data_IF_752569551440
#
_entry.id   IF_752569551440
#
_cell.length_a   1.000
_cell.length_b   1.000
_cell.length_c   1.000
_cell.angle_alpha   90.00
_cell.angle_beta   90.00
_cell.angle_gamma   90.00
#
_symmetry.space_group_name_H-M   'P 1'
#
loop_
_entity.id
_entity.type
_entity.pdbx_description
1 polymer ?
#
# COMPACT_ATOMS: atom_id res chain seq x y z
N UNK A 1 -4.46 20.29 -5.51
CA UNK A 1 -3.90 19.30 -4.74
C UNK A 1 -2.96 18.26 -5.40
N UNK A 2 -2.37 17.40 -4.84
CA UNK A 2 -1.51 16.06 -5.83
C UNK A 2 -0.19 15.29 -4.98
N UNK A 3 0.06 14.25 -6.40
CA UNK A 3 0.85 13.34 -5.86
C UNK A 3 2.42 13.83 -5.63
N UNK A 4 3.28 14.15 -4.92
CA UNK A 4 4.33 13.94 -4.84
C UNK A 4 5.51 12.87 -4.78
N UNK A 5 5.90 12.82 -5.68
CA UNK A 5 6.86 12.12 -5.90
C UNK A 5 8.03 12.59 -6.95
N UNK A 6 8.89 11.51 -7.13
CA UNK A 6 10.47 11.67 -8.01
C UNK A 6 10.11 10.88 -9.56
N UNK A 7 9.48 9.67 -9.59
CA UNK A 7 9.27 9.19 -11.09
C UNK A 7 7.85 8.44 -10.99
N UNK A 8 6.80 9.56 -11.21
CA UNK A 8 5.37 9.37 -11.19
C UNK A 8 4.93 9.35 -12.43
N UNK A 9 5.51 9.40 -13.17
CA UNK A 9 4.69 9.33 -14.90
C UNK A 9 3.75 8.33 -14.98
N UNK A 10 3.71 7.59 -14.68
CA UNK A 10 2.78 6.23 -14.83
C UNK A 10 1.47 6.28 -13.55
N UNK A 11 1.49 7.20 -12.73
CA UNK A 11 0.26 6.62 -11.89
C UNK A 11 -0.98 7.22 -12.23
N UNK A 12 -1.91 6.25 -11.64
CA UNK A 12 -3.43 6.85 -11.40
C UNK A 12 -4.01 7.45 -10.88
N UNK A 13 -2.90 7.96 -9.73
CA UNK A 13 -3.62 9.09 -8.83
C UNK A 13 -4.11 9.96 -9.15
N UNK A 14 -4.06 10.69 -10.46
CA UNK A 14 -4.73 11.76 -11.40
C UNK A 14 -6.47 11.33 -11.55
N UNK A 15 -6.10 10.64 -12.68
CA UNK A 15 -7.74 9.72 -12.66
C UNK A 15 -8.15 9.40 -11.79
N UNK A 16 -8.12 8.90 -10.72
CA UNK A 16 -8.88 8.80 -9.16
C UNK A 16 -9.38 9.76 -8.83
N UNK A 17 -8.39 10.24 -8.17
CA UNK A 17 -8.98 11.81 -7.68
C UNK A 17 -9.66 12.86 -8.57
N UNK A 18 -9.49 13.02 -9.42
CA UNK A 18 -10.01 13.94 -10.76
C UNK A 18 -11.57 12.94 -10.96
N UNK A 19 -11.33 11.77 -11.29
CA UNK A 19 -12.97 11.41 -11.51
C UNK A 19 -13.68 11.50 -10.22
N UNK A 20 -13.24 11.13 -8.88
CA UNK A 20 -13.60 11.20 -7.93
C UNK A 20 -14.49 13.16 -7.37
N UNK A 21 -13.58 14.19 -7.51
CA UNK A 21 -13.71 15.36 -7.35
C UNK A 21 -15.06 15.85 -8.53
N UNK A 22 -14.80 14.72 -9.85
CA UNK A 22 -16.03 15.22 -10.33
C UNK A 22 -17.21 14.84 -10.27
N UNK A 23 -17.04 13.52 -9.70
CA UNK A 23 -18.69 12.57 -9.17
C UNK A 23 -19.19 13.40 -8.22
N UNK A 24 -18.38 13.77 -7.17
CA UNK A 24 -19.01 14.49 -6.18
C UNK A 24 -19.45 16.06 -6.19
N UNK A 25 -19.26 16.59 -7.20
CA UNK A 25 -19.51 17.95 -7.85
C UNK A 25 -18.53 18.59 -6.92
N UNK A 26 -17.05 18.38 -6.77
CA UNK A 26 -15.74 19.14 -6.30
C UNK A 26 -15.50 19.91 -7.22
N UNK A 27 -15.21 21.44 -7.33
CA UNK A 27 -14.29 22.25 -7.85
C UNK A 27 -12.67 22.35 -7.41
N UNK A 28 -12.03 21.43 -8.05
CA UNK A 28 -10.69 20.81 -7.58
C UNK A 28 -10.07 20.37 -8.78
N UNK A 29 -8.59 20.40 -8.35
CA UNK A 29 -7.89 19.64 -9.31
C UNK A 29 -6.66 18.77 -8.74
N UNK A 30 -6.55 18.04 -9.20
CA UNK A 30 -5.38 16.42 -8.89
C UNK A 30 -4.31 16.56 -9.15
N UNK A 31 -2.91 17.27 -9.26
CA UNK A 31 -1.77 16.90 -10.35
C UNK A 31 -0.52 15.66 -10.01
N UNK A 32 -0.10 15.64 -10.92
CA UNK A 32 1.16 14.84 -10.38
C UNK A 32 2.34 15.56 -10.40
N UNK A 33 3.04 16.20 -9.30
CA UNK A 33 3.92 16.96 -8.88
C UNK A 33 5.33 16.34 -8.56
N UNK A 34 6.15 15.96 -9.60
CA UNK A 34 7.43 15.53 -9.07
C UNK A 34 8.33 16.71 -9.16
N UNK A 35 9.38 16.53 -8.13
CA UNK A 35 9.69 16.99 -6.85
C UNK A 35 11.19 16.35 -7.03
N UNK A 36 12.29 16.88 -6.62
CA UNK A 36 13.35 16.67 -5.89
C UNK A 36 13.25 16.59 -4.26
N UNK A 37 13.99 15.58 -3.32
CA UNK A 37 13.68 15.94 -2.29
C UNK A 37 13.61 17.18 -1.77
N UNK A 38 14.85 17.60 -2.05
CA UNK A 38 15.54 19.22 -1.28
C UNK A 38 14.12 20.04 -1.40
N UNK A 39 12.95 20.23 -2.31
CA UNK A 39 12.42 21.07 -2.74
C UNK A 39 11.10 20.53 -2.20
N UNK A 40 10.85 19.83 -1.20
CA UNK A 40 9.56 19.08 -0.79
C UNK A 40 9.50 20.22 0.87
N UNK A 41 10.16 20.26 1.07
CA UNK A 41 10.23 21.46 2.38
C UNK A 41 8.88 22.85 2.36
N UNK A 42 9.86 23.37 1.52
CA UNK A 42 9.81 24.75 0.67
C UNK A 42 8.75 24.74 0.04
N UNK A 43 8.35 23.56 -0.90
CA UNK A 43 7.11 23.32 -1.46
C UNK A 43 5.86 23.33 -0.67
N UNK A 44 6.03 22.57 0.55
CA UNK A 44 4.64 22.10 1.20
C UNK A 44 4.67 23.60 1.80
N UNK A 45 5.44 24.56 2.51
CA UNK A 45 5.15 25.76 2.92
C UNK A 45 4.34 26.71 1.86
N UNK A 46 4.71 27.25 0.74
CA UNK A 46 4.37 27.54 -0.43
C UNK A 46 2.64 27.09 -0.50
N UNK A 47 2.57 25.96 -0.87
CA UNK A 47 1.27 24.99 -0.85
C UNK A 47 0.27 25.55 0.48
N UNK A 48 1.17 25.43 1.56
CA UNK A 48 -0.16 26.19 2.42
C UNK A 48 -0.69 27.39 2.47
N UNK A 49 0.54 28.37 1.92
CA UNK A 49 -0.51 29.70 1.73
C UNK A 49 -0.63 30.07 0.63
N UNK A 50 -1.15 29.34 -0.40
CA UNK A 50 -1.55 29.43 -1.34
C UNK A 50 -3.04 28.23 -1.49
N UNK A 51 -3.35 27.96 -0.21
CA UNK A 51 -4.54 27.51 -0.17
C UNK A 51 -4.84 25.51 -0.32
N UNK A 52 -3.81 25.10 -0.12
CA UNK A 52 -3.65 23.55 -0.91
C UNK A 52 -4.37 23.27 0.37
N UNK A 53 -5.21 21.94 -0.16
CA UNK A 53 -6.27 21.05 0.36
C UNK A 53 -4.88 19.40 0.95
N UNK A 54 -4.54 19.31 0.14
CA UNK A 54 -3.96 18.12 0.90
C UNK A 54 -3.00 17.42 -0.69
N UNK A 55 -1.96 16.56 -0.56
CA UNK A 55 -1.23 15.34 -1.10
C UNK A 55 -0.96 13.70 -1.11
N UNK A 56 -1.06 13.43 -1.82
CA UNK A 56 -0.31 12.18 -1.65
C UNK A 56 1.02 12.22 -1.52
N UNK A 57 1.73 11.47 -0.77
CA UNK A 57 3.23 11.38 -1.51
C UNK A 57 3.55 9.64 -1.66
N UNK A 58 4.25 9.85 -2.73
CA UNK A 58 5.23 8.59 -2.64
C UNK A 58 6.45 8.30 -2.58
N UNK A 59 7.06 7.19 -3.11
CA UNK A 59 8.32 6.75 -3.11
C UNK A 59 9.47 8.07 -3.67
N UNK A 60 10.67 8.96 -3.55
CA UNK A 60 11.02 8.57 -2.54
C UNK A 60 10.60 9.36 -1.12
N UNK A 61 9.68 9.86 -0.96
CA UNK A 61 9.48 11.35 -0.16
C UNK A 61 8.44 11.02 0.96
N UNK A 62 8.16 9.65 1.32
CA UNK A 62 7.40 8.97 2.64
C UNK A 62 7.55 9.17 3.64
N UNK A 63 9.72 8.53 3.98
CA UNK A 63 10.27 8.90 4.72
C UNK A 63 10.48 10.49 4.99
N UNK A 64 10.52 11.37 4.52
CA UNK A 64 10.94 12.89 4.44
C UNK A 64 9.69 13.53 5.10
N UNK A 65 8.84 13.19 4.58
CA UNK A 65 7.66 14.23 4.83
C UNK A 65 6.92 13.62 6.53
N UNK A 66 7.31 12.37 6.60
CA UNK A 66 7.50 12.12 8.36
C UNK A 66 8.01 13.01 9.34
N UNK A 67 9.61 12.80 8.27
CA UNK A 67 10.25 13.77 9.92
C UNK A 67 10.02 15.09 9.43
N UNK A 68 9.56 15.83 8.39
CA UNK A 68 9.32 17.50 7.80
C UNK A 68 8.38 18.23 9.18
N UNK A 69 7.14 17.02 8.92
CA UNK A 69 5.80 17.39 9.61
C UNK A 69 5.21 16.61 11.21
N UNK A 70 6.18 17.06 11.99
CA UNK A 70 6.44 16.02 13.43
C UNK A 70 5.14 16.23 13.89
N UNK A 71 5.03 15.63 15.33
CA UNK A 71 3.44 15.35 15.97
C UNK A 71 2.78 14.04 15.74
N UNK A 72 3.42 13.14 15.25
CA UNK A 72 2.69 11.85 15.06
C UNK A 72 3.79 10.91 15.11
N UNK A 73 3.83 9.25 15.45
CA UNK A 73 4.16 8.36 15.22
C UNK A 73 5.01 7.92 14.25
N UNK A 74 4.01 8.13 13.11
CA UNK A 74 4.05 6.97 11.77
C UNK A 74 5.38 7.27 10.97
N UNK A 75 6.34 6.17 10.95
CA UNK A 75 7.54 6.00 10.38
C UNK A 75 7.41 6.33 8.58
N UNK A 76 6.25 6.40 8.28
CA UNK A 76 5.91 6.11 6.40
C UNK A 76 4.87 7.36 6.42
N UNK A 77 4.41 8.41 6.01
CA UNK A 77 3.47 8.91 5.01
C UNK A 77 3.23 9.42 4.08
N UNK A 78 1.91 8.56 3.53
CA UNK A 78 1.46 8.63 2.33
C UNK A 78 0.27 10.00 2.11
N UNK A 79 0.00 10.35 3.38
CA UNK A 79 -0.98 11.44 3.01
C UNK A 79 -1.35 12.63 3.39
N UNK A 80 -1.07 13.77 3.07
CA UNK A 80 -0.58 15.27 4.11
C UNK A 80 -2.57 16.31 3.46
N UNK A 81 -2.76 16.83 4.75
CA UNK A 81 -4.51 17.22 4.60
C UNK A 81 -4.22 18.63 5.40
N UNK A 82 -4.57 19.24 4.84
CA UNK A 82 -5.08 20.73 5.92
C UNK A 82 -5.37 20.38 7.31
N UNK A 83 -4.72 20.66 8.05
CA UNK A 83 -5.52 20.80 9.33
C UNK A 83 -5.96 22.37 9.60
N UNK A 84 -6.16 22.75 11.07
CA UNK A 84 -7.15 24.71 11.59
C UNK A 84 -5.68 25.34 11.13
N UNK A 85 -4.15 24.89 11.50
CA UNK A 85 -3.24 25.97 11.90
C UNK A 85 -2.13 24.92 11.11
N UNK A 86 -2.05 23.97 10.59
CA UNK A 86 -0.95 23.32 10.12
C UNK A 86 -0.95 21.89 9.20
N UNK A 87 -0.11 21.70 8.62
CA UNK A 87 -0.16 20.43 7.77
C UNK A 87 -0.82 19.18 8.94
N UNK A 88 -1.37 18.42 8.75
CA UNK A 88 -1.32 17.07 9.31
C UNK A 88 -1.05 15.98 8.28
N UNK A 89 -0.67 14.73 8.77
CA UNK A 89 -0.23 13.54 8.26
C UNK A 89 -1.32 12.47 8.60
N UNK A 90 -0.61 11.58 7.69
CA UNK A 90 -1.41 10.10 7.70
C UNK A 90 -0.96 9.02 6.77
N UNK A 91 -0.78 7.91 6.67
CA UNK A 91 -0.80 6.40 6.02
C UNK A 91 -2.29 6.08 5.85
N UNK A 92 -2.49 5.88 4.71
CA UNK A 92 -3.80 5.27 4.56
C UNK A 92 -3.78 3.83 3.44
N UNK A 93 -2.19 4.08 3.78
CA UNK A 93 -1.32 2.40 2.74
C UNK A 93 -2.25 1.29 3.39
N UNK A 94 -1.98 1.14 5.08
CA UNK A 94 -2.70 -0.05 5.94
C UNK A 94 -3.81 -0.19 5.63
N UNK A 95 -4.77 1.19 5.95
CA UNK A 95 -5.87 1.16 6.27
C UNK A 95 -7.05 0.48 4.53
N UNK A 96 -6.03 0.81 3.36
CA UNK A 96 -6.59 0.73 1.74
C UNK A 96 -6.28 -0.81 1.73
N UNK A 97 -5.05 -1.74 2.19
CA UNK A 97 -4.99 -2.72 1.73
C UNK A 97 -6.03 -3.31 2.88
N UNK A 98 -6.09 -3.55 3.84
CA UNK A 98 -7.18 -4.56 4.57
C UNK A 98 -8.60 -4.45 4.02
N UNK A 99 -8.97 -2.80 3.69
CA UNK A 99 -10.38 -2.11 3.08
C UNK A 99 -10.22 -3.48 1.76
N UNK A 100 -9.05 -3.44 0.78
CA UNK A 100 -8.81 -4.03 -0.22
C UNK A 100 -9.33 -5.53 -0.40
N UNK A 101 -8.81 -6.47 0.60
CA UNK A 101 -8.82 -8.02 0.84
C UNK A 101 -10.16 -7.64 0.47
N UNK A 102 -11.03 -7.40 1.46
CA UNK A 102 -12.83 -7.56 1.20
C UNK A 102 -12.86 -7.33 -0.69
N UNK A 103 -12.64 -6.99 -1.48
CA UNK A 103 -12.68 -7.15 -2.42
C UNK A 103 -12.62 -8.51 -3.41
N UNK A 104 -11.41 -9.33 -2.71
CA UNK A 104 -11.14 -10.79 -3.09
C UNK A 104 -11.90 -11.35 -2.19
N UNK A 105 -12.93 -11.23 -1.56
CA UNK A 105 -13.74 -12.19 -0.13
C UNK A 105 -13.25 -12.88 0.82
N UNK A 106 -11.97 -11.41 1.23
CA UNK A 106 -11.10 -11.95 2.51
C UNK A 106 -11.35 -11.47 3.35
N UNK A 107 -11.03 -11.50 4.39
CA UNK A 107 -10.68 -10.46 6.08
C UNK A 107 -9.74 -10.56 6.76
N UNK A 108 -8.89 -10.02 7.02
CA UNK A 108 -7.56 -9.87 7.52
C UNK A 108 -7.39 -11.32 8.78
N UNK A 109 -8.81 -11.32 9.70
CA UNK A 109 -8.67 -12.17 10.18
C UNK A 109 -8.47 -13.44 10.06
N UNK A 110 -9.11 -14.07 8.94
CA UNK A 110 -8.98 -14.79 8.32
C UNK A 110 -7.65 -15.85 8.57
N UNK A 111 -6.66 -14.86 8.74
CA UNK A 111 -5.34 -15.52 8.19
C UNK A 111 -4.36 -15.56 9.38
N UNK A 112 -3.97 -16.49 9.85
CA UNK A 112 -2.90 -16.70 10.98
C UNK A 112 -1.51 -16.40 10.60
N UNK A 113 -1.29 -16.30 9.10
CA UNK A 113 0.18 -16.23 9.06
C UNK A 113 -0.05 -14.76 7.74
N UNK A 114 1.06 -14.15 7.69
CA UNK A 114 1.31 -13.53 6.07
C UNK A 114 2.70 -13.76 6.22
N UNK A 115 2.98 -14.34 4.92
CA UNK A 115 4.17 -13.87 4.06
C UNK A 115 4.18 -12.82 3.34
N UNK A 116 5.28 -12.20 3.51
CA UNK A 116 5.36 -10.93 2.76
C UNK A 116 6.87 -10.68 2.26
N UNK A 117 6.77 -10.64 1.07
CA UNK A 117 7.83 -10.38 0.20
C UNK A 117 8.14 -8.96 -0.42
N UNK A 118 9.35 -8.47 0.15
CA UNK A 118 9.87 -7.26 0.49
C UNK A 118 9.60 -6.56 1.75
N UNK A 119 10.02 -5.49 1.94
CA UNK A 119 10.33 -4.66 3.29
C UNK A 119 10.27 -2.89 3.24
N UNK A 120 9.60 -2.79 2.24
CA UNK A 120 9.55 -1.45 2.13
C UNK A 120 8.43 -0.41 2.75
N UNK A 121 8.36 0.49 2.67
CA UNK A 121 7.56 1.66 3.33
C UNK A 121 6.05 0.72 3.50
N UNK A 122 5.52 0.69 2.22
CA UNK A 122 4.39 -0.05 2.24
C UNK A 122 4.21 -1.15 3.21
N UNK A 123 5.36 -2.04 3.56
CA UNK A 123 5.22 -2.98 4.59
C UNK A 123 5.12 -2.69 5.90
N UNK A 124 5.55 -1.78 6.50
CA UNK A 124 6.05 -0.61 7.79
C UNK A 124 4.55 -0.36 7.75
N UNK A 125 3.59 0.32 6.99
CA UNK A 125 2.14 1.34 6.82
C UNK A 125 1.37 -0.17 7.36
N UNK A 126 1.35 -1.19 6.54
CA UNK A 126 0.14 -2.45 6.69
C UNK A 126 0.75 -2.86 8.24
N UNK A 127 1.84 -3.14 8.76
CA UNK A 127 2.27 -4.08 9.70
C UNK A 127 1.63 -2.67 11.00
N UNK A 128 2.07 -1.75 11.11
CA UNK A 128 1.51 -0.65 11.94
C UNK A 128 0.41 -0.12 11.78
N UNK A 129 -0.97 -0.26 11.02
CA UNK A 129 -1.92 -0.47 11.02
C UNK A 129 -2.21 -1.98 11.38
N UNK A 130 -2.25 -2.71 11.29
CA UNK A 130 -2.39 -4.38 12.11
C UNK A 130 -2.45 -4.33 13.40
N UNK A 131 -0.78 -3.66 14.08
CA UNK A 131 -0.79 -3.88 15.03
C UNK A 131 -1.80 -2.27 15.52
N UNK A 132 -2.16 -1.76 15.71
CA UNK A 132 -3.00 -0.71 15.51
C UNK A 132 -4.45 -1.65 16.06
N UNK A 133 -5.31 -1.70 14.96
CA UNK A 133 -5.96 -2.81 14.67
C UNK A 133 -5.88 -3.35 16.35
N UNK A 134 -4.92 -3.94 16.42
CA UNK A 134 -5.00 -5.00 17.20
C UNK A 134 -5.13 -4.31 19.05
N UNK A 135 -3.96 -3.35 18.93
CA UNK A 135 -4.18 -2.55 19.85
C UNK A 135 -5.81 -1.80 20.51
N UNK A 136 -6.75 -1.56 19.75
CA UNK A 136 -8.35 -1.13 19.68
C UNK A 136 -9.18 -2.29 20.14
N UNK A 137 -8.46 -3.79 19.89
CA UNK A 137 -9.03 -4.87 19.88
C UNK A 137 -10.42 -4.71 18.30
N UNK A 138 -9.50 -4.50 17.49
CA UNK A 138 -10.51 -4.73 16.20
C UNK A 138 -10.00 -5.31 15.60
N UNK A 139 -8.83 -6.16 15.62
CA UNK A 139 -8.16 -7.28 14.70
C UNK A 139 -8.29 -8.56 16.18
N UNK A 140 -8.73 -9.56 15.91
CA UNK A 140 -8.98 -10.61 17.35
C UNK A 140 -7.66 -10.91 17.69
N UNK A 141 -7.02 -11.21 16.58
CA UNK A 141 -5.48 -11.42 16.94
C UNK A 141 -4.19 -11.33 16.00
N UNK A 142 -3.30 -11.00 16.37
CA UNK A 142 -2.10 -10.87 15.55
C UNK A 142 -1.51 -12.15 14.81
N UNK A 143 -1.30 -11.95 13.53
CA UNK A 143 -0.80 -12.64 12.47
C UNK A 143 0.61 -13.01 13.18
N UNK A 144 1.20 -14.13 12.76
CA UNK A 144 2.30 -14.57 12.00
C UNK A 144 3.06 -14.04 11.42
N UNK A 145 4.28 -13.00 11.29
CA UNK A 145 4.54 -12.81 9.78
C UNK A 145 5.82 -13.14 9.57
N UNK A 146 6.22 -13.71 8.25
CA UNK A 146 7.92 -14.00 7.58
C UNK A 146 7.68 -12.97 6.65
N UNK A 147 8.34 -12.06 6.46
CA UNK A 147 9.24 -10.69 5.74
C UNK A 147 9.89 -11.66 4.84
N UNK A 148 10.37 -11.47 3.95
CA UNK A 148 11.45 -12.27 3.04
C UNK A 148 11.83 -11.14 1.85
N UNK A 149 12.83 -10.49 2.41
CA UNK A 149 13.55 -9.42 1.79
C UNK A 149 15.15 -9.60 1.24
N UNK A 150 15.53 -8.58 0.60
CA UNK A 150 17.08 -8.62 0.08
C UNK A 150 17.76 -7.89 0.72
N UNK A 151 17.21 -6.59 1.67
CA UNK A 151 17.71 -5.77 2.13
C UNK A 151 17.46 -5.50 4.01
N UNK A 152 16.47 -6.28 4.34
CA UNK A 152 16.33 -6.23 5.64
C UNK A 152 15.80 -5.17 6.41
N UNK A 153 15.65 -4.18 5.78
CA UNK A 153 15.13 -2.82 6.27
C UNK A 153 14.60 -2.15 7.75
N UNK A 154 13.96 -3.27 7.66
CA UNK A 154 12.24 -2.91 8.39
C UNK A 154 12.63 -3.73 9.85
N UNK A 155 13.32 -4.26 9.86
CA UNK A 155 13.78 -5.37 10.99
C UNK A 155 13.54 -4.16 12.61
N UNK A 156 14.08 -3.65 12.26
CA UNK A 156 14.16 -2.36 13.51
C UNK A 156 12.92 -2.15 13.77
N UNK A 157 12.13 -1.15 12.64
CA UNK A 157 10.86 -0.40 12.94
C UNK A 157 9.71 -1.38 13.10
N UNK A 158 9.86 -2.63 13.28
CA UNK A 158 9.13 -3.78 13.25
C UNK A 158 9.25 -4.06 14.61
N UNK A 159 10.09 -4.46 15.24
CA UNK A 159 10.65 -4.93 16.75
C UNK A 159 10.01 -3.56 17.50
N UNK A 160 9.65 -2.35 17.21
CA UNK A 160 8.88 -0.86 17.64
C UNK A 160 8.00 -1.42 18.00
N UNK A 161 6.71 -1.22 16.82
CA UNK A 161 5.52 -1.36 16.51
C UNK A 161 4.90 -2.54 16.97
N UNK A 162 5.20 -3.93 16.63
CA UNK A 162 4.72 -5.33 16.96
C UNK A 162 4.80 -5.55 18.27
N UNK A 163 3.51 -5.82 18.36
CA UNK A 163 3.26 -6.22 19.74
C UNK A 163 4.05 -7.42 20.62
N UNK A 164 4.27 -8.42 20.05
CA UNK A 164 5.46 -9.35 19.89
C UNK A 164 5.97 -10.26 18.90
N UNK A 165 7.42 -9.86 19.43
CA UNK A 165 8.44 -10.21 17.63
C UNK A 165 8.68 -11.38 18.09
N UNK A 166 7.83 -12.47 19.05
CA UNK A 166 8.37 -13.69 18.48
C UNK A 166 7.62 -14.18 17.29
N UNK A 167 6.47 -13.58 17.32
CA UNK A 167 5.86 -13.64 15.87
C UNK A 167 6.09 -13.23 14.80
N UNK A 168 7.05 -12.44 14.53
CA UNK A 168 8.16 -12.38 13.29
C UNK A 168 9.34 -12.95 13.02
N UNK A 169 9.38 -13.23 11.71
CA UNK A 169 10.65 -13.97 11.32
C UNK A 169 10.81 -13.34 10.07
N UNK A 170 12.29 -12.88 9.70
CA UNK A 170 12.71 -12.42 8.74
C UNK A 170 14.23 -13.62 7.85
N UNK A 171 13.99 -13.57 6.81
CA UNK A 171 14.31 -14.74 5.64
C UNK A 171 15.42 -13.66 4.24
N UNK A 172 16.00 -14.01 3.48
CA UNK A 172 16.33 -13.66 2.36
C UNK A 172 15.14 -13.97 1.20
N UNK A 173 15.11 -13.45 0.16
CA UNK A 173 13.80 -13.83 -0.46
C UNK A 173 14.05 -14.48 -1.52
N UNK A 174 14.00 -15.79 -1.58
CA UNK A 174 14.94 -16.94 -2.69
C UNK A 174 13.08 -18.12 -2.49
N UNK A 175 12.89 -18.45 -3.31
CA UNK A 175 12.44 -20.04 -3.73
C UNK A 175 12.38 -21.02 -2.41
N UNK A 176 13.71 -21.19 -1.80
CA UNK A 176 13.79 -22.19 -1.08
C UNK A 176 13.35 -21.41 0.64
N UNK A 177 13.42 -20.23 0.68
CA UNK A 177 12.92 -20.01 1.46
C UNK A 177 11.30 -19.08 1.72
N UNK A 178 10.82 -18.92 1.02
CA UNK A 178 9.39 -18.91 0.55
C UNK A 178 9.14 -20.66 1.01
N UNK A 179 9.61 -21.47 0.44
CA UNK A 179 9.12 -23.25 0.78
C UNK A 179 9.06 -23.21 1.60
N UNK A 180 9.93 -22.80 2.49
CA UNK A 180 9.72 -23.31 4.05
C UNK A 180 8.79 -22.59 5.01
N UNK A 181 8.52 -21.50 4.40
CA UNK A 181 7.57 -20.61 5.12
C UNK A 181 5.98 -20.84 4.94
N UNK A 182 5.89 -21.50 3.71
CA UNK A 182 4.77 -21.93 3.59
C UNK A 182 4.25 -23.50 3.36
N UNK A 183 5.15 -24.25 4.08
CA UNK A 183 5.58 -25.49 4.20
C UNK A 183 5.05 -25.47 5.94
N UNK A 184 5.42 -24.41 6.23
CA UNK A 184 4.81 -24.05 8.30
C UNK A 184 3.75 -23.19 8.17
N UNK A 185 3.07 -23.21 6.87
CA UNK A 185 1.84 -21.70 6.56
C UNK A 185 1.05 -22.00 5.24
N UNK A 186 0.37 -23.49 5.04
CA UNK A 186 0.31 -23.10 3.70
C UNK A 186 -1.43 -23.36 3.45
N UNK A 187 -1.61 -22.10 4.24
CA UNK A 187 -2.98 -21.34 4.05
C UNK A 187 -2.69 -19.93 4.35
N UNK A 188 -1.43 -19.63 4.65
CA UNK A 188 -1.03 -17.86 5.15
C UNK A 188 -1.34 -17.05 3.80
N UNK A 189 -1.55 -15.97 4.02
CA UNK A 189 -1.64 -14.16 3.24
C UNK A 189 -0.40 -14.13 2.71
N UNK A 190 -0.12 -14.49 1.17
CA UNK A 190 1.27 -13.93 0.52
C UNK A 190 0.97 -12.63 -0.01
N UNK A 191 1.97 -11.15 0.46
CA UNK A 191 1.73 -10.00 0.25
C UNK A 191 2.92 -9.85 -0.68
N UNK A 192 2.44 -9.58 -2.00
CA UNK A 192 3.85 -9.31 -2.83
C UNK A 192 3.95 -7.42 -2.89
N UNK A 193 4.76 -7.14 -2.05
CA UNK A 193 4.93 -5.65 -1.77
C UNK A 193 6.56 -5.34 -2.31
N UNK A 194 7.15 -6.08 -3.21
CA UNK A 194 8.24 -5.61 -3.75
C UNK A 194 8.35 -4.88 -4.95
N UNK A 195 9.07 -3.70 -5.86
CA UNK A 195 8.85 -3.19 -6.98
C UNK A 195 9.27 -4.28 -8.47
N UNK A 196 9.51 -5.18 -7.67
CA UNK A 196 10.26 -6.12 -8.77
C UNK A 196 9.52 -5.92 -10.26
N UNK A 197 8.28 -6.36 -10.30
CA UNK A 197 7.43 -6.22 -11.71
C UNK A 197 7.51 -5.00 -12.16
N UNK A 198 7.81 -3.47 -11.56
CA UNK A 198 7.98 -2.71 -12.34
C UNK A 198 9.17 -2.32 -13.14
N UNK A 199 10.06 -3.32 -12.61
CA UNK A 199 11.58 -3.54 -12.91
C UNK A 199 11.70 -4.30 -14.24
N UNK A 200 10.58 -4.96 -14.16
CA UNK A 200 10.78 -6.09 -15.15
C UNK A 200 10.79 -7.81 -14.90
N UNK A 201 11.06 -7.40 -13.30
CA UNK A 201 11.33 -9.10 -13.08
C UNK A 201 9.83 -9.56 -12.25
N UNK A 202 9.87 -10.75 -13.53
CA UNK A 202 8.18 -11.15 -13.11
C UNK A 202 8.11 -12.36 -11.67
N UNK A 203 9.07 -12.61 -11.34
CA UNK A 203 8.79 -13.56 -9.91
C UNK A 203 9.03 -15.06 -10.07
N UNK A 204 9.21 -15.33 -11.04
CA UNK A 204 8.73 -16.52 -11.78
C UNK A 204 9.84 -17.67 -11.19
N UNK A 205 10.53 -17.19 -10.47
CA UNK A 205 11.85 -18.46 -9.87
C UNK A 205 10.99 -18.55 -8.37
N UNK A 206 9.99 -17.83 -8.24
CA UNK A 206 9.49 -17.89 -6.70
C UNK A 206 8.28 -18.99 -6.96
N UNK A 207 8.49 -19.49 -8.56
CA UNK A 207 6.94 -20.09 -8.56
C UNK A 207 7.06 -21.54 -7.91
N UNK A 208 8.32 -22.67 -7.91
CA UNK A 208 8.38 -23.59 -7.41
C UNK A 208 8.13 -23.89 -5.92
N UNK A 209 8.21 -22.43 -5.35
CA UNK A 209 8.02 -22.80 -3.50
C UNK A 209 6.31 -22.88 -3.59
N UNK A 210 5.38 -22.88 -4.37
CA UNK A 210 4.11 -22.56 -4.23
C UNK A 210 3.24 -23.78 -4.06
N UNK A 211 4.26 -25.22 -4.07
CA UNK A 211 3.77 -26.41 -4.53
C UNK A 211 2.82 -26.61 -3.09
N UNK A 212 1.44 -27.35 -3.37
CA UNK A 212 1.08 -27.12 -1.81
C UNK A 212 0.16 -26.23 -1.26
N UNK A 213 0.83 -25.13 -1.71
CA UNK A 213 -0.25 -23.55 -1.25
C UNK A 213 -1.63 -23.52 -1.39
N UNK A 214 -2.14 -23.22 -1.02
CA UNK A 214 -3.81 -23.46 -0.41
C UNK A 214 -4.42 -21.71 0.17
N UNK A 215 -3.58 -21.12 0.44
CA UNK A 215 -3.61 -19.62 0.67
C UNK A 215 -4.40 -18.60 -0.29
N UNK A 216 -4.15 -17.25 0.10
CA UNK A 216 -4.59 -16.14 -0.89
C UNK A 216 -3.28 -15.21 -1.09
N UNK A 217 -3.15 -14.84 -2.08
CA UNK A 217 -2.22 -13.77 -2.18
C UNK A 217 -2.81 -12.39 -3.15
N UNK A 218 -2.29 -11.03 -2.24
CA UNK A 218 -2.41 -9.83 -2.85
C UNK A 218 -0.73 -9.81 -3.54
N UNK A 219 -0.96 -9.27 -4.59
CA UNK A 219 -0.37 -8.24 -5.30
C UNK A 219 0.03 -6.74 -5.41
N UNK A 220 0.62 -6.01 -4.44
CA UNK A 220 0.26 -4.69 -4.19
C UNK A 220 0.72 -4.06 -5.29
N UNK A 221 1.24 -4.50 -6.28
CA UNK A 221 1.75 -3.77 -7.99
C UNK A 221 0.60 -3.81 -8.67
N UNK A 222 0.54 -2.69 -9.03
CA UNK A 222 -0.76 -2.35 -10.30
C UNK A 222 -0.27 -2.31 -11.49
N UNK A 223 -1.03 -2.29 -12.46
CA UNK A 223 0.01 -2.14 -13.91
C UNK A 223 0.47 -3.12 -14.64
N UNK A 224 1.12 -3.80 -13.36
CA UNK A 224 1.97 -4.69 -14.23
C UNK A 224 1.60 -6.13 -13.60
N UNK A 225 1.88 -7.00 -14.24
CA UNK A 225 1.21 -8.40 -14.35
C UNK A 225 2.45 -9.22 -13.98
N UNK A 226 2.55 -9.46 -12.35
CA UNK A 226 3.66 -10.76 -12.24
C UNK A 226 3.68 -12.42 -12.64
N UNK A 227 4.15 -13.13 -12.91
CA UNK A 227 3.78 -14.82 -13.21
C UNK A 227 3.30 -14.97 -12.10
N UNK A 228 4.42 -14.79 -11.02
CA UNK A 228 3.58 -15.39 -9.66
C UNK A 228 1.81 -15.34 -9.20
N UNK A 229 1.79 -13.98 -9.92
CA UNK A 229 -0.05 -13.76 -9.85
C UNK A 229 -0.99 -14.38 -10.56
N UNK A 230 -0.17 -14.55 -11.79
CA UNK A 230 -0.51 -15.14 -12.97
C UNK A 230 -0.84 -16.83 -12.72
N UNK A 231 -0.17 -17.19 -12.69
CA UNK A 231 -0.03 -18.87 -11.93
C UNK A 231 -0.86 -19.01 -10.38
N UNK A 232 -0.84 -18.31 -9.37
CA UNK A 232 -1.96 -18.35 -8.55
C UNK A 232 -3.35 -18.18 -9.28
N UNK A 233 -3.58 -17.64 -9.85
CA UNK A 233 -4.72 -17.06 -10.32
C UNK A 233 -5.02 -18.59 -11.20
N UNK A 234 -4.97 -18.94 -12.04
CA UNK A 234 -4.22 -20.32 -12.84
C UNK A 234 -4.60 -21.44 -12.03
N UNK A 235 -4.06 -21.22 -10.78
CA UNK A 235 -4.02 -22.90 -9.73
C UNK A 235 -5.65 -22.33 -8.72
N UNK A 236 -6.70 -21.41 -9.35
CA UNK A 236 -7.91 -21.46 -8.63
C UNK A 236 -7.46 -21.05 -6.96
N UNK A 237 -6.30 -20.58 -6.81
CA UNK A 237 -5.89 -19.62 -5.80
C UNK A 237 -6.97 -18.23 -5.33
N UNK A 238 -7.45 -17.61 -4.44
CA UNK A 238 -8.08 -16.14 -3.98
C UNK A 238 -7.16 -15.30 -4.15
N UNK A 239 -6.97 -14.56 -5.61
CA UNK A 239 -5.72 -13.47 -5.69
C UNK A 239 -6.44 -12.47 -6.14
N UNK A 240 -5.38 -11.21 -5.56
CA UNK A 240 -6.14 -9.75 -5.85
C UNK A 240 -4.75 -9.18 -6.50
N UNK A 241 -4.78 -8.09 -7.36
CA UNK A 241 -3.49 -6.80 -7.54
C UNK A 241 -3.99 -6.01 -6.95
N UNK A 242 -2.88 -4.99 -6.75
CA UNK A 242 -3.02 -3.62 -5.90
C UNK A 242 -3.68 -2.70 -6.96
N UNK A 243 -4.58 -2.86 -7.52
CA UNK A 243 -5.70 -1.92 -7.88
C UNK A 243 -6.99 -2.01 -6.67
N UNK A 244 -7.26 -2.51 -6.28
CA UNK A 244 -8.12 -2.78 -5.10
C UNK A 244 -7.48 -2.15 -3.70
N UNK A 245 -6.19 -2.28 -3.60
CA UNK A 245 -5.49 -1.68 -2.25
C UNK A 245 -5.46 0.02 -2.75
N UNK A 246 -5.05 0.13 -4.17
CA UNK A 246 -4.73 1.76 -4.63
C UNK A 246 -6.00 2.39 -4.50
N UNK A 247 -7.45 1.75 -5.04
CA UNK A 247 -8.52 2.51 -4.88
C UNK A 247 -8.84 2.80 -3.34
N UNK A 248 -8.77 1.95 -2.27
CA UNK A 248 -9.30 1.82 -1.12
C UNK A 248 -8.49 3.07 -0.46
N UNK A 249 -7.06 3.41 -0.75
CA UNK A 249 -6.28 3.76 0.18
C UNK A 249 -6.38 5.53 -0.45
N UNK A 250 -6.87 5.92 -1.86
CA UNK A 250 -7.35 6.82 -2.41
C UNK A 250 -8.69 7.82 -1.81
N UNK A 251 -9.69 6.45 -1.55
CA UNK A 251 -10.81 6.76 -0.97
C UNK A 251 -10.66 7.15 0.67
N UNK A 252 -9.45 6.77 1.78
CA UNK A 252 -9.55 7.40 2.66
C UNK A 252 -8.81 8.80 2.51
N UNK A 253 -7.53 8.97 1.58
CA UNK A 253 -7.48 10.16 1.36
C UNK A 253 -8.30 11.62 1.20
N UNK A 254 -9.79 10.74 0.20
CA UNK A 254 -10.22 11.67 0.05
C UNK A 254 -11.19 11.68 1.16
N UNK A 255 -11.64 11.01 1.96
CA UNK A 255 -12.37 11.41 3.51
C UNK A 255 -11.70 12.26 4.00
N UNK A 256 -9.65 12.31 4.27
CA UNK A 256 -9.34 12.96 5.14
C UNK A 256 -9.23 14.18 4.44
N UNK A 257 -9.69 14.61 2.95
CA UNK A 257 -9.48 15.89 2.42
C UNK A 257 -11.50 16.68 2.19
N UNK A 258 -12.16 15.80 2.15
CA UNK A 258 -13.28 16.31 1.83
C UNK A 258 -14.10 15.83 2.38
N UNK A 259 -14.22 14.90 3.53
CA UNK A 259 -15.34 14.38 4.43
C UNK A 259 -15.99 13.32 3.78
N UNK A 260 -15.60 12.96 2.51
CA UNK A 260 -16.38 12.18 1.63
C UNK A 260 -15.64 11.68 0.61
N UNK A 261 -15.88 10.20 0.35
CA UNK A 261 -15.23 9.85 -0.98
C UNK A 261 -15.87 8.55 -1.91
N UNK A 262 -15.37 9.11 -3.55
CA UNK A 262 -16.33 8.07 -4.67
C UNK A 262 -16.54 6.73 -3.77
N UNK A 263 -17.84 6.05 -4.23
CA UNK A 263 -17.93 4.96 -4.40
C UNK A 263 -16.64 3.81 -5.06
N UNK A 264 -16.02 2.98 -4.45
CA UNK A 264 -15.41 2.18 -4.99
C UNK A 264 -15.22 1.34 -6.46
N UNK A 265 -16.64 1.40 -6.59
CA UNK A 265 -17.42 0.92 -8.06
C UNK A 265 -17.01 1.84 -9.04
N UNK A 266 -17.27 3.38 -9.11
CA UNK A 266 -17.60 4.38 -9.37
C UNK A 266 -15.91 4.43 -10.16
N UNK A 267 -15.13 4.24 -8.86
CA UNK A 267 -13.24 4.80 -9.14
C UNK A 267 -12.65 3.50 -9.98
N UNK A 268 -13.42 2.36 -10.13
CA UNK A 268 -12.86 1.09 -10.50
C UNK A 268 -13.52 1.36 -12.02
N UNK A 269 -14.35 1.51 -12.32
CA UNK A 269 -15.18 1.97 -13.91
C UNK A 269 -14.66 3.05 -14.21
N UNK A 270 -13.72 3.96 -13.66
CA UNK A 270 -13.18 5.06 -13.88
C UNK A 270 -11.56 4.66 -14.68
N UNK A 271 -10.91 4.00 -13.89
CA UNK A 271 -9.48 2.91 -14.26
C UNK A 271 -10.16 2.04 -15.30
N UNK A 272 -10.91 1.41 -15.37
CA UNK A 272 -10.98 -0.02 -16.75
C UNK A 272 -11.44 1.03 -17.81
N UNK A 273 -12.22 1.94 -17.96
CA UNK A 273 -12.48 2.67 -18.96
C UNK A 273 -11.17 3.43 -19.76
N UNK A 274 -10.71 3.81 -18.55
CA UNK A 274 -9.41 4.58 -19.21
C UNK A 274 -8.16 3.26 -19.89
N UNK A 275 -8.27 2.50 -19.19
CA UNK A 275 -7.62 0.75 -20.01
C UNK A 275 -8.26 0.84 -21.42
N UNK A 276 -9.23 1.11 -21.60
CA UNK A 276 -9.81 0.44 -22.57
C UNK A 276 -9.56 1.53 -24.06
N UNK A 277 -9.29 2.90 -23.64
CA UNK A 277 -8.76 3.86 -24.16
C UNK A 277 -7.26 3.66 -24.56
N UNK A 278 -6.52 2.42 -23.61
CA UNK A 278 -5.23 2.86 -23.79
C UNK A 278 -4.63 4.03 -23.11
N UNK A 279 -4.86 4.84 -22.36
CA UNK A 279 -4.71 5.97 -21.89
C UNK A 279 -3.92 5.90 -20.55
#
# INVERSE_FOLDING_TARGET
MGLLGEQISYTLSPLIHNHAAKSLGLNLVYLPLQLPSAQVGSFLQVAWDMGALGFNVTTPHKALVASLLPGHTLSSVNTIYRGTDRWQVASTDGPGFVQGLGHMGADIDEFQDLVILGDGGVVAAILGHLANLHGLGLLARLPRVSILSRSHQVKEYLRLIWPDSSLVRFGNLSAATLAAALAAAPEALIIQATSAPHRGDDLAYLLPALNNFRGAVCDLVYGASSKLLQFCRQSGLRVQDGQAMLIEQARQSQKLWWGQAASYEDLQAAIDAARALQI
#
